data_IF_282545994980
#
_entry.id   IF_282545994980
#
_cell.length_a   1.000
_cell.length_b   1.000
_cell.length_c   1.000
_cell.angle_alpha   90.00
_cell.angle_beta   90.00
_cell.angle_gamma   90.00
#
_symmetry.space_group_name_H-M   'P 1'
#
loop_
_entity.id
_entity.type
_entity.pdbx_description
1 polymer ?
#
# COMPACT_ATOMS: atom_id res chain seq x y z
N UNK A 1 8.05 2.08 -4.24
CA UNK A 1 7.13 0.71 -3.34
C UNK A 1 6.23 0.01 -5.08
N UNK A 2 5.89 -1.35 -4.48
CA UNK A 2 5.46 -1.82 -5.33
C UNK A 2 4.22 -2.83 -4.30
N UNK A 3 3.18 -2.94 -4.88
CA UNK A 3 2.25 -3.93 -4.95
C UNK A 3 2.11 -5.34 -5.08
N UNK A 4 2.21 -6.53 -4.18
CA UNK A 4 2.04 -7.40 -4.76
C UNK A 4 0.45 -8.00 -4.65
N UNK A 5 0.31 -9.23 -5.42
CA UNK A 5 -1.15 -9.75 -5.69
C UNK A 5 -1.98 -10.08 -4.53
N UNK A 6 -1.31 -10.33 -3.24
CA UNK A 6 -2.02 -10.17 -2.13
C UNK A 6 -2.55 -9.29 -1.52
N UNK A 7 -2.05 -8.14 -2.17
CA UNK A 7 -2.12 -6.52 -1.62
C UNK A 7 -1.23 -5.90 -0.67
N UNK A 8 0.18 -6.97 -0.05
CA UNK A 8 0.91 -6.48 0.52
C UNK A 8 1.75 -5.48 -0.16
N UNK A 9 2.25 -4.42 0.47
CA UNK A 9 3.46 -3.46 -0.27
C UNK A 9 4.72 -3.64 0.55
N UNK A 10 5.34 -3.44 -0.28
CA UNK A 10 7.08 -3.83 -0.72
C UNK A 10 7.56 -2.08 -1.01
N UNK A 11 8.76 -2.48 -0.37
CA UNK A 11 9.78 -1.47 -0.33
C UNK A 11 10.58 -1.64 -1.49
N UNK A 12 10.74 -0.65 -2.48
CA UNK A 12 11.01 -1.49 -4.11
C UNK A 12 12.80 -0.93 -3.98
N UNK A 13 13.77 -0.44 -2.48
CA UNK A 13 15.19 -0.65 -2.85
C UNK A 13 15.38 -1.86 -2.51
N UNK A 14 14.70 -2.67 -0.77
CA UNK A 14 15.07 -3.71 -0.38
C UNK A 14 14.61 -5.05 -0.49
N UNK A 15 13.45 -4.85 -1.24
CA UNK A 15 12.17 -6.00 -1.53
C UNK A 15 11.49 -6.14 -0.33
N UNK A 16 11.66 -6.06 1.22
CA UNK A 16 10.92 -6.20 2.29
C UNK A 16 9.21 -5.18 2.65
N UNK A 17 8.65 -6.68 3.12
CA UNK A 17 7.56 -6.02 3.51
C UNK A 17 7.53 -4.26 4.14
N UNK A 18 6.65 -3.63 3.75
CA UNK A 18 6.49 -2.10 4.38
C UNK A 18 5.13 -2.70 5.70
N UNK A 19 5.81 -1.76 6.76
CA UNK A 19 4.86 -1.98 7.74
C UNK A 19 3.77 -0.59 7.82
N UNK A 20 2.20 -1.17 7.52
CA UNK A 20 1.82 0.13 7.72
C UNK A 20 1.54 0.42 9.20
N UNK A 21 2.33 2.21 9.78
CA UNK A 21 2.36 2.58 10.66
C UNK A 21 0.76 3.87 11.04
N UNK A 22 -0.23 4.12 10.01
CA UNK A 22 -1.29 4.97 9.85
C UNK A 22 -1.53 5.16 8.82
N UNK A 23 -3.35 5.89 8.63
CA UNK A 23 -3.63 6.39 7.27
C UNK A 23 -4.28 7.16 7.80
N UNK A 24 -4.48 8.70 6.88
CA UNK A 24 -5.01 9.75 6.92
C UNK A 24 -6.71 9.54 5.75
N UNK A 25 -7.39 10.41 5.43
CA UNK A 25 -8.28 10.36 4.30
C UNK A 25 -7.70 10.36 2.90
N UNK A 26 -6.13 11.07 2.58
CA UNK A 26 -5.58 10.72 1.22
C UNK A 26 -4.12 10.32 0.96
N UNK A 27 -3.81 9.54 2.33
CA UNK A 27 -2.34 8.93 2.64
C UNK A 27 -2.48 7.92 3.47
N UNK A 28 -1.32 7.39 2.73
CA UNK A 28 -1.37 5.40 4.00
C UNK A 28 0.34 6.19 4.19
N UNK A 29 0.59 5.98 5.74
CA UNK A 29 2.18 6.05 6.27
C UNK A 29 2.54 4.69 6.17
N UNK A 30 3.34 4.34 5.73
CA UNK A 30 4.37 3.03 5.89
C UNK A 30 5.90 3.41 6.26
N UNK A 31 6.01 2.11 6.89
CA UNK A 31 7.66 2.11 7.70
C UNK A 31 8.35 0.93 6.60
N UNK A 32 9.55 1.21 6.47
CA UNK A 32 10.34 0.10 6.27
C UNK A 32 11.33 -0.57 7.54
N UNK A 33 11.36 -1.00 8.32
CA UNK A 33 12.06 -1.85 9.21
C UNK A 33 13.50 -2.19 8.34
N UNK A 34 14.12 -2.66 7.37
CA UNK A 34 15.40 -2.81 7.28
C UNK A 34 15.74 -1.70 6.66
N UNK A 35 15.35 -0.69 6.12
CA UNK A 35 16.42 0.52 5.48
C UNK A 35 15.79 1.42 6.46
N UNK A 36 14.94 1.40 7.74
CA UNK A 36 14.36 2.73 8.80
C UNK A 36 14.44 3.55 7.93
N UNK A 37 13.36 3.65 6.99
CA UNK A 37 12.61 4.22 6.09
C UNK A 37 11.30 4.74 6.24
N UNK A 38 11.00 5.67 6.29
CA UNK A 38 9.50 6.18 6.24
C UNK A 38 9.08 6.51 4.38
N UNK A 39 8.06 5.64 4.41
CA UNK A 39 7.27 5.99 2.87
C UNK A 39 5.57 6.90 2.86
N UNK A 40 5.17 7.56 2.48
CA UNK A 40 3.81 8.18 2.28
C UNK A 40 3.34 7.85 0.60
N UNK A 41 2.10 7.10 1.09
CA UNK A 41 1.47 6.07 -0.13
C UNK A 41 0.18 7.58 -0.53
N UNK A 42 0.30 8.12 -1.65
CA UNK A 42 -1.05 8.87 -1.49
C UNK A 42 -2.14 7.28 -1.90
N UNK A 43 -3.47 7.60 -1.22
CA UNK A 43 -4.49 6.13 -1.21
C UNK A 43 -4.77 6.23 -2.61
N UNK A 44 -5.19 7.26 -3.57
CA UNK A 44 -5.29 6.95 -5.01
C UNK A 44 -4.69 5.55 -5.59
N UNK A 45 -3.18 5.77 -5.58
CA UNK A 45 -2.29 4.79 -6.01
C UNK A 45 -2.50 3.44 -5.16
N UNK A 46 -3.16 3.32 -4.61
CA UNK A 46 -3.45 1.80 -4.33
C UNK A 46 -4.74 0.98 -4.50
N UNK A 47 -5.91 2.21 -5.52
CA UNK A 47 -6.77 1.95 -5.80
C UNK A 47 -6.12 1.04 -6.91
N UNK A 48 -6.78 -0.52 -6.88
CA UNK A 48 -6.76 -1.04 -8.14
C UNK A 48 -7.15 -0.82 -9.21
N UNK A 49 -6.58 -0.92 -10.10
CA UNK A 49 -7.42 -0.64 -11.42
C UNK A 49 -8.59 -1.91 -11.30
N UNK A 50 -9.99 -1.61 -10.95
CA UNK A 50 -10.91 -2.40 -11.33
C UNK A 50 -10.44 -3.28 -12.23
N UNK A 51 -10.57 -5.04 -11.46
CA UNK A 51 -10.75 -5.49 -12.80
C UNK A 51 -12.18 -5.75 -13.21
N UNK A 52 -12.16 -5.84 -14.69
CA UNK A 52 -13.34 -5.47 -15.38
C UNK A 52 -14.62 -6.58 -15.30
N UNK A 53 -14.82 -6.76 -13.81
CA UNK A 53 -16.03 -7.34 -13.86
C UNK A 53 -17.05 -6.68 -12.43
N UNK A 54 -18.01 -6.60 -12.34
CA UNK A 54 -18.80 -5.68 -11.12
C UNK A 54 -18.47 -5.91 -9.96
N UNK A 55 -18.46 -4.87 -8.87
CA UNK A 55 -18.77 -4.99 -7.38
C UNK A 55 -17.77 -5.27 -6.36
N UNK A 56 -17.03 -4.77 -5.89
CA UNK A 56 -16.11 -5.13 -4.60
C UNK A 56 -16.05 -4.04 -4.07
N UNK A 57 -16.58 -3.27 -3.17
CA UNK A 57 -16.18 -2.11 -2.04
C UNK A 57 -14.88 -2.04 -1.28
N UNK A 58 -14.17 -1.28 -1.04
CA UNK A 58 -12.92 -1.20 -0.19
C UNK A 58 -12.62 -2.23 0.75
N UNK A 59 -11.82 -3.04 0.49
CA UNK A 59 -11.56 -4.42 1.40
C UNK A 59 -11.02 -3.66 3.21
N UNK A 60 -11.55 -2.49 3.49
CA UNK A 60 -11.20 -1.87 4.68
C UNK A 60 -12.63 -1.62 5.40
N UNK A 61 -13.27 -2.66 6.02
CA UNK A 61 -13.83 -2.98 6.95
C UNK A 61 -13.87 -3.87 8.14
#
# INVERSE_FOLDING_TARGET
MYRLLDGSLHHARCGRRLMVQGHSTEELHCYCLTCAESVWLPLCALVRPADADGTIGPPWS
#
